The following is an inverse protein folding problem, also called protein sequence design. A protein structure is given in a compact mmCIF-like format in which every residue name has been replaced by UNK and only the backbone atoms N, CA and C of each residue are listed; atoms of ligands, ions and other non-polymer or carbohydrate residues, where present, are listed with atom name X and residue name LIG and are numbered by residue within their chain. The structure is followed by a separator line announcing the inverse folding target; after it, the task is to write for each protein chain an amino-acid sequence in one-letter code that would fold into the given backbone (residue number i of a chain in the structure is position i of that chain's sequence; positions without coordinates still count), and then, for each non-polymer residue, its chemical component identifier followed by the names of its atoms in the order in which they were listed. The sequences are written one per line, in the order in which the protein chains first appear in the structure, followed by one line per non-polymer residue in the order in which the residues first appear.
data_IF_301921549969
#
_entry.id   IF_301921549969
#
_cell.length_a   1.000
_cell.length_b   1.000
_cell.length_c   1.000
_cell.angle_alpha   90.00
_cell.angle_beta   90.00
_cell.angle_gamma   90.00
#
_symmetry.space_group_name_H-M   'P 1'
#
loop_
_entity.id
_entity.type
_entity.pdbx_description
1 polymer ?
#
# COMPACT_ATOMS: atom_id res chain seq x y z
N UNK A 1 15.41 9.02 -5.72
CA UNK A 1 15.54 10.57 -5.77
C UNK A 1 16.39 10.40 -7.03
N UNK A 2 16.61 11.67 -7.76
CA UNK A 2 17.31 12.25 -8.83
C UNK A 2 18.45 13.13 -8.63
N UNK A 3 19.62 13.24 -8.71
CA UNK A 3 20.31 14.26 -9.18
C UNK A 3 20.58 15.02 -10.46
N UNK A 4 20.58 16.28 -10.41
CA UNK A 4 20.65 17.50 -11.69
C UNK A 4 22.04 18.34 -11.37
N UNK A 5 22.96 17.91 -11.79
CA UNK A 5 24.18 18.34 -11.93
C UNK A 5 24.44 20.04 -12.57
N UNK A 6 23.85 20.73 -13.29
CA UNK A 6 23.81 21.87 -13.65
C UNK A 6 23.23 22.68 -12.13
N UNK A 7 22.45 22.40 -11.63
CA UNK A 7 21.79 22.97 -10.25
C UNK A 7 22.73 22.62 -9.19
N UNK A 8 23.59 21.50 -8.76
CA UNK A 8 23.95 21.11 -7.68
C UNK A 8 22.53 20.59 -7.07
N UNK A 9 21.36 19.80 -7.38
CA UNK A 9 20.15 19.81 -6.54
C UNK A 9 19.84 18.61 -6.74
N UNK A 10 19.54 17.47 -5.65
CA UNK A 10 18.88 16.11 -4.97
C UNK A 10 17.81 16.54 -5.35
N UNK A 11 16.62 15.81 -5.88
CA UNK A 11 15.28 15.65 -5.92
C UNK A 11 15.11 14.84 -5.11
N UNK A 12 14.33 14.96 -3.70
CA UNK A 12 13.95 13.87 -2.78
C UNK A 12 12.58 13.70 -2.55
N UNK A 13 11.84 12.09 -2.66
CA UNK A 13 10.63 12.07 -2.15
C UNK A 13 10.89 11.88 -0.95
N UNK A 14 10.49 12.72 0.14
CA UNK A 14 10.51 12.10 1.72
C UNK A 14 8.61 11.83 2.02
N UNK A 15 9.23 10.82 3.13
CA UNK A 15 8.22 10.54 4.06
C UNK A 15 7.79 11.15 5.25
N UNK A 16 7.00 11.67 5.61
CA UNK A 16 6.58 12.43 7.13
C UNK A 16 5.69 11.49 7.50
N UNK A 17 6.09 10.74 8.35
CA UNK A 17 5.46 9.57 9.68
C UNK A 17 6.01 9.73 10.97
N UNK A 18 5.04 10.01 11.94
CA UNK A 18 5.42 9.27 12.79
C UNK A 18 5.04 7.87 13.33
N UNK A 19 5.59 7.51 14.24
CA UNK A 19 5.11 6.14 14.72
C UNK A 19 5.17 5.68 16.07
N UNK A 20 4.44 5.00 16.96
CA UNK A 20 4.89 4.35 17.97
C UNK A 20 5.60 2.94 18.30
N UNK A 21 6.44 3.21 19.18
CA UNK A 21 7.04 1.56 19.22
C UNK A 21 7.14 1.45 21.01
N UNK A 22 6.22 0.21 21.07
CA UNK A 22 6.50 -0.19 22.47
C UNK A 22 6.98 -1.81 22.61
N UNK A 23 7.94 -1.42 23.77
CA UNK A 23 8.72 -2.91 24.41
C UNK A 23 7.98 -3.18 25.46
N UNK A 24 7.15 -4.27 25.36
CA UNK A 24 6.43 -5.00 26.20
C UNK A 24 7.36 -5.97 27.43
N UNK A 25 8.15 -6.39 26.17
CA UNK A 25 9.19 -7.54 26.69
C UNK A 25 8.80 -8.79 26.02
N UNK A 26 10.11 -9.13 26.28
CA UNK A 26 9.70 -11.04 25.86
C UNK A 26 9.13 -11.77 26.33
N UNK A 27 7.83 -12.30 25.69
CA UNK A 27 7.02 -13.32 26.93
C UNK A 27 7.51 -14.43 26.07
N UNK A 28 8.40 -14.98 27.23
CA UNK A 28 8.87 -16.48 26.82
C UNK A 28 8.22 -18.20 27.42
N UNK A 29 6.94 -17.22 27.76
CA UNK A 29 5.68 -18.53 27.61
C UNK A 29 5.92 -19.78 26.88
N UNK A 30 5.91 -20.80 26.78
CA UNK A 30 6.14 -21.95 25.88
C UNK A 30 4.60 -22.13 24.88
N UNK A 31 4.35 -21.96 23.84
CA UNK A 31 3.39 -21.85 23.13
C UNK A 31 2.30 -20.02 23.34
N UNK A 32 3.36 -19.44 23.84
CA UNK A 32 2.65 -17.69 23.16
C UNK A 32 2.80 -17.36 21.62
N UNK A 33 1.64 -17.20 21.25
CA UNK A 33 1.48 -16.19 19.83
C UNK A 33 1.06 -15.35 20.33
N UNK A 34 2.21 -13.85 19.65
CA UNK A 34 1.98 -12.60 19.90
C UNK A 34 0.83 -12.22 19.40
N UNK A 35 -0.19 -11.61 20.72
CA UNK A 35 -1.19 -10.59 19.87
C UNK A 35 -0.63 -9.25 19.61
N UNK A 36 -1.09 -9.57 17.95
CA UNK A 36 -1.51 -8.02 17.34
C UNK A 36 -1.77 -8.55 15.89
N UNK A 37 -2.16 -7.50 15.13
CA UNK A 37 -2.34 -7.17 13.70
C UNK A 37 -1.45 -6.20 12.65
N UNK A 38 -0.21 -6.91 13.44
CA UNK A 38 0.82 -5.87 12.62
C UNK A 38 2.25 -6.51 12.31
N UNK A 39 3.06 -6.09 11.88
CA UNK A 39 4.39 -6.61 11.47
C UNK A 39 5.23 -6.95 12.95
N UNK A 40 6.15 -8.07 13.18
CA UNK A 40 6.77 -8.27 13.76
C UNK A 40 8.28 -8.24 13.96
N UNK A 41 8.66 -6.99 15.10
CA UNK A 41 9.87 -6.66 14.85
C UNK A 41 10.72 -7.00 16.15
N UNK A 42 10.70 -7.65 17.06
CA UNK A 42 10.81 -7.41 18.25
C UNK A 42 9.70 -6.21 19.41
N UNK A 43 9.06 -5.64 18.79
CA UNK A 43 8.47 -4.65 19.22
C UNK A 43 6.80 -4.53 18.66
N UNK A 44 6.27 -4.17 19.93
CA UNK A 44 5.09 -3.90 19.98
C UNK A 44 4.15 -2.63 19.55
N UNK A 45 3.11 -2.56 18.73
CA UNK A 45 2.41 -1.07 18.48
C UNK A 45 2.93 -0.54 17.37
N UNK A 46 3.44 -1.09 16.26
CA UNK A 46 3.73 0.20 15.33
C UNK A 46 1.87 -0.03 14.64
N UNK A 47 2.03 1.96 14.81
CA UNK A 47 1.10 2.47 14.40
C UNK A 47 1.32 3.92 13.49
N UNK A 48 1.01 3.51 12.94
CA UNK A 48 1.13 5.13 11.87
C UNK A 48 0.49 6.06 12.45
N UNK A 49 1.20 7.13 13.25
CA UNK A 49 0.50 8.16 13.58
C UNK A 49 0.70 9.47 12.73
N UNK A 50 -0.72 9.81 12.70
CA UNK A 50 -0.38 11.25 11.65
C UNK A 50 0.01 12.36 12.77
N UNK A 51 1.22 13.02 11.68
CA UNK A 51 1.87 14.25 12.41
C UNK A 51 1.07 15.31 12.52
N UNK A 52 0.13 15.96 13.06
CA UNK A 52 -0.62 17.03 13.10
C UNK A 52 0.48 18.33 12.24
N UNK A 53 1.46 18.01 12.23
CA UNK A 53 2.00 19.37 12.01
C UNK A 53 2.54 19.15 11.07
N UNK A 54 2.41 18.20 10.05
CA UNK A 54 3.53 18.00 8.72
C UNK A 54 2.49 17.43 7.96
N UNK A 55 2.79 17.64 6.65
CA UNK A 55 2.23 16.77 5.23
C UNK A 55 2.96 15.14 5.27
N UNK A 56 1.99 14.72 5.05
CA UNK A 56 2.37 13.01 4.67
C UNK A 56 3.26 12.89 3.98
N UNK A 57 3.74 13.38 3.27
CA UNK A 57 4.71 13.05 2.59
C UNK A 57 5.02 14.68 1.73
N UNK A 58 6.64 14.72 1.00
CA UNK A 58 7.09 15.82 0.19
C UNK A 58 8.13 15.37 -0.83
N UNK A 59 7.97 16.26 -2.19
CA UNK A 59 8.98 15.85 -2.82
C UNK A 59 9.96 17.32 -2.26
N UNK A 60 11.36 17.42 -1.97
CA UNK A 60 12.40 18.64 -1.48
C UNK A 60 13.40 18.37 -2.56
N UNK A 61 13.68 19.52 -2.93
CA UNK A 61 15.17 19.87 -3.81
C UNK A 61 16.38 20.42 -2.33
N UNK A 62 17.21 19.41 -2.49
CA UNK A 62 18.34 19.81 -1.65
C UNK A 62 19.73 20.01 -2.10
N UNK A 63 20.38 20.98 -1.94
CA UNK A 63 21.79 20.98 -1.79
C UNK A 63 22.59 20.69 -1.08
N UNK A 64 23.18 19.74 -1.47
CA UNK A 64 23.94 18.50 -0.89
C UNK A 64 25.35 18.73 -0.36
N UNK A 65 26.15 20.19 -1.24
CA UNK A 65 27.37 20.47 -0.74
C UNK A 65 26.81 21.63 0.35
N UNK A 66 25.99 22.07 0.32
CA UNK A 66 25.34 23.20 1.35
C UNK A 66 24.83 22.86 2.38
N UNK A 67 24.23 21.35 2.61
CA UNK A 67 23.80 20.45 3.37
C UNK A 67 22.36 21.27 3.60
N UNK A 68 21.43 22.06 2.30
CA UNK A 68 20.35 22.92 2.73
C UNK A 68 19.44 22.70 2.16
N UNK A 69 18.23 22.21 2.39
CA UNK A 69 16.60 22.34 1.32
C UNK A 69 16.56 23.59 0.82
N UNK A 70 16.40 23.70 -0.70
CA UNK A 70 16.48 25.13 -1.49
C UNK A 70 15.16 25.13 -1.61
N UNK A 71 14.05 24.21 -1.66
CA UNK A 71 12.48 24.27 -2.00
C UNK A 71 11.72 22.76 -1.50
N UNK A 72 10.73 23.19 -0.94
CA UNK A 72 9.51 21.50 -0.78
C UNK A 72 8.28 21.52 -1.33
N UNK A 73 7.64 20.80 -1.77
CA UNK A 73 6.62 20.53 -2.53
C UNK A 73 5.79 19.14 -1.47
N UNK A 74 4.77 20.23 -0.71
CA UNK A 74 4.29 19.46 0.26
C UNK A 74 3.18 18.46 -0.66
N UNK A 75 2.99 16.83 0.02
CA UNK A 75 2.09 16.34 -0.80
C UNK A 75 0.81 15.29 -0.27
N UNK A 76 -0.03 15.58 -0.52
CA UNK A 76 -1.87 15.13 0.33
C UNK A 76 -1.45 13.50 0.84
N UNK A 77 -0.29 12.77 0.26
CA UNK A 77 -0.26 11.47 0.64
C UNK A 77 1.07 11.02 0.83
N UNK A 78 1.43 10.42 1.88
CA UNK A 78 3.23 9.60 2.06
C UNK A 78 3.84 8.63 0.88
N UNK A 79 4.81 8.65 0.76
CA UNK A 79 5.72 7.91 -0.21
C UNK A 79 5.08 7.94 -1.89
N UNK A 80 5.41 9.40 -2.41
CA UNK A 80 5.88 9.90 -3.61
C UNK A 80 6.87 8.84 -4.65
N UNK A 81 6.26 8.71 -5.59
CA UNK A 81 7.19 7.76 -6.12
C UNK A 81 8.80 8.49 -6.38
N UNK A 82 9.44 7.43 -6.91
CA UNK A 82 11.02 8.15 -7.42
C UNK A 82 10.54 9.25 -8.52
N UNK A 83 11.86 9.81 -8.45
CA UNK A 83 12.01 11.10 -9.42
C UNK A 83 12.69 11.11 -10.42
N UNK A 84 12.70 11.46 -11.73
CA UNK A 84 13.51 12.33 -12.43
C UNK A 84 13.90 13.39 -12.63
N UNK A 85 15.19 13.60 -12.98
CA UNK A 85 14.95 15.12 -13.96
C UNK A 85 16.16 14.99 -14.80
N UNK A 86 15.99 16.22 -15.64
CA UNK A 86 16.18 16.50 -16.95
C UNK A 86 17.38 17.49 -17.15
N UNK A 87 17.98 17.80 -17.97
CA UNK A 87 19.08 19.29 -18.58
C UNK A 87 17.90 20.39 -19.11
N UNK A 88 16.25 19.41 -19.13
CA UNK A 88 15.94 20.62 -19.38
C UNK A 88 14.95 21.45 -18.16
N UNK A 89 15.74 21.58 -17.13
CA UNK A 89 15.16 21.61 -15.94
C UNK A 89 13.75 21.16 -15.19
N UNK A 90 13.72 20.38 -15.77
CA UNK A 90 12.65 19.51 -15.52
C UNK A 90 12.94 18.48 -14.24
N UNK A 91 11.65 18.24 -12.95
CA UNK A 91 12.04 17.22 -12.25
C UNK A 91 10.52 16.82 -12.71
N UNK A 92 10.27 15.29 -12.98
CA UNK A 92 9.09 14.69 -12.74
C UNK A 92 8.81 13.29 -12.36
N UNK A 93 8.00 13.49 -11.54
CA UNK A 93 7.53 12.30 -10.27
C UNK A 93 5.93 12.17 -10.42
N UNK A 94 5.70 10.51 -9.94
CA UNK A 94 4.35 9.97 -9.66
C UNK A 94 4.06 9.80 -8.36
N UNK A 95 2.72 10.35 -8.34
CA UNK A 95 2.30 10.50 -6.37
C UNK A 95 1.55 9.18 -6.44
N UNK A 96 1.13 9.18 -5.49
CA UNK A 96 0.64 8.34 -4.67
C UNK A 96 -0.78 7.95 -4.84
N UNK A 97 -1.66 9.59 -5.21
CA UNK A 97 -2.80 9.52 -5.57
C UNK A 97 -3.15 9.70 -6.65
N UNK A 98 -2.19 8.75 -7.92
CA UNK A 98 -2.50 8.87 -9.28
C UNK A 98 -1.51 9.97 -10.10
N UNK A 99 -1.32 10.99 -9.04
CA UNK A 99 -0.93 12.53 -10.29
C UNK A 99 0.42 12.10 -10.81
N UNK A 100 0.59 12.08 -12.09
CA UNK A 100 2.07 12.20 -12.44
C UNK A 100 2.54 13.39 -12.46
N UNK A 101 3.46 14.17 -12.31
CA UNK A 101 3.62 15.34 -12.42
C UNK A 101 5.02 15.58 -12.94
N UNK A 102 5.14 17.09 -13.26
CA UNK A 102 6.44 17.83 -13.80
C UNK A 102 6.48 19.18 -13.13
N UNK A 103 7.57 19.01 -12.45
CA UNK A 103 7.60 20.44 -11.69
C UNK A 103 8.87 21.02 -12.20
N UNK A 104 9.16 22.23 -12.20
CA UNK A 104 10.19 23.26 -12.26
C UNK A 104 11.58 23.17 -11.71
N UNK A 105 12.73 22.32 -11.90
CA UNK A 105 13.83 21.50 -10.41
C UNK A 105 14.18 22.74 -9.87
N UNK A 106 14.37 24.08 -10.44
CA UNK A 106 15.00 25.26 -9.68
C UNK A 106 14.22 25.58 -8.18
N UNK A 107 12.46 25.77 -8.40
CA UNK A 107 11.71 26.15 -8.01
C UNK A 107 10.47 25.08 -7.47
N UNK A 108 10.49 23.83 -7.63
CA UNK A 108 9.40 23.33 -7.59
C UNK A 108 8.55 23.73 -7.91
N UNK A 109 7.98 24.77 -8.63
CA UNK A 109 6.92 25.50 -9.49
C UNK A 109 6.27 23.58 -9.95
N UNK A 110 4.89 23.48 -10.04
CA UNK A 110 4.36 22.40 -10.84
C UNK A 110 4.04 23.27 -12.29
N UNK A 111 4.45 22.63 -13.35
CA UNK A 111 4.33 23.25 -14.85
C UNK A 111 3.37 22.05 -15.36
N UNK A 112 3.00 20.80 -14.84
CA UNK A 112 2.09 19.89 -15.57
C UNK A 112 1.85 18.88 -14.74
N UNK A 113 0.40 18.57 -14.64
CA UNK A 113 -0.13 17.06 -14.11
C UNK A 113 -0.63 16.16 -15.34
N UNK A 114 -0.90 15.13 -14.74
CA UNK A 114 -2.01 14.25 -15.42
C UNK A 114 -2.04 13.01 -14.40
N UNK A 115 -3.41 12.64 -14.50
CA UNK A 115 -4.27 11.38 -13.97
C UNK A 115 -3.77 10.32 -14.20
N UNK A 116 -3.32 9.61 -14.11
CA UNK A 116 -2.77 7.93 -14.30
C UNK A 116 -3.71 6.93 -13.84
N UNK A 117 -4.81 7.42 -13.23
CA UNK A 117 -5.40 6.39 -13.02
C UNK A 117 -5.67 5.53 -11.44
N UNK A 118 -3.83 5.66 -11.24
CA UNK A 118 -3.52 4.58 -10.41
C UNK A 118 -2.34 5.29 -9.65
N UNK A 119 -2.02 5.00 -8.43
CA UNK A 119 -1.06 5.48 -7.34
C UNK A 119 0.38 4.43 -8.00
N UNK A 120 1.27 5.86 -8.24
CA UNK A 120 3.03 5.29 -8.26
C UNK A 120 3.75 5.36 -7.15
N UNK A 121 4.20 4.71 -7.14
CA UNK A 121 5.66 4.19 -6.48
C UNK A 121 7.25 4.10 -7.26
N UNK A 122 6.87 4.07 -8.43
CA UNK A 122 7.86 3.53 -9.29
C UNK A 122 8.72 4.90 -9.92
N UNK A 123 9.75 4.88 -10.24
CA UNK A 123 10.83 5.97 -11.04
C UNK A 123 10.23 6.22 -12.07
N UNK A 124 9.78 7.45 -13.14
CA UNK A 124 10.06 7.46 -14.42
C UNK A 124 11.15 7.48 -14.81
N UNK A 125 11.38 7.32 -15.98
CA UNK A 125 12.39 7.45 -17.10
C UNK A 125 12.44 8.11 -18.39
N UNK A 126 13.41 8.61 -18.57
CA UNK A 126 13.65 9.23 -20.27
C UNK A 126 14.36 8.51 -21.15
N UNK A 127 14.09 8.58 -22.54
CA UNK A 127 14.32 8.26 -23.61
C UNK A 127 13.93 8.65 -24.31
N UNK A 128 15.28 8.45 -25.69
CA UNK A 128 14.97 8.67 -26.87
C UNK A 128 14.49 7.93 -28.37
N UNK A 129 13.67 7.66 -28.84
CA UNK A 129 12.86 6.78 -29.94
C UNK A 129 12.68 7.73 -31.06
N UNK A 130 12.90 7.18 -32.16
CA UNK A 130 12.67 7.96 -33.47
C UNK A 130 13.29 9.24 -33.43
N UNK A 131 14.23 9.77 -32.74
CA UNK A 131 14.26 11.52 -32.71
C UNK A 131 13.36 12.15 -31.63
N UNK A 132 12.43 11.11 -30.62
CA UNK A 132 11.41 11.78 -30.15
C UNK A 132 11.98 11.52 -28.57
N UNK A 133 11.91 12.69 -27.89
CA UNK A 133 12.21 12.28 -26.25
C UNK A 133 10.62 11.99 -25.68
N UNK A 134 11.04 10.74 -25.13
CA UNK A 134 9.71 9.60 -24.48
C UNK A 134 10.24 10.00 -22.33
N UNK A 135 8.94 10.13 -22.31
CA UNK A 135 8.87 9.56 -20.42
C UNK A 135 8.09 8.64 -19.99
N UNK A 136 8.81 7.59 -19.84
CA UNK A 136 7.63 6.24 -19.20
C UNK A 136 7.65 6.17 -17.70
N UNK A 137 6.50 5.48 -16.94
CA UNK A 137 6.60 5.16 -15.87
C UNK A 137 5.51 4.21 -15.88
N UNK A 138 5.64 3.40 -14.76
CA UNK A 138 4.62 1.82 -14.43
C UNK A 138 4.09 2.48 -13.32
N UNK A 139 2.69 2.55 -13.76
CA UNK A 139 1.74 3.10 -13.26
C UNK A 139 0.77 1.99 -12.35
N UNK A 140 0.72 2.05 -11.04
CA UNK A 140 0.53 1.18 -10.05
C UNK A 140 1.08 1.07 -8.46
N UNK A 141 0.15 0.59 -7.74
CA UNK A 141 1.20 1.00 -5.98
C UNK A 141 1.95 -0.76 -6.35
N UNK A 142 2.95 -0.41 -5.70
CA UNK A 142 3.55 -1.78 -5.02
C UNK A 142 4.90 -1.38 -4.13
N UNK A 143 5.46 -2.59 -4.01
CA UNK A 143 6.36 -2.83 -2.67
C UNK A 143 5.70 -2.63 -0.98
N UNK A 144 6.02 -1.91 -0.17
CA UNK A 144 5.73 -2.08 1.35
C UNK A 144 4.20 -1.48 1.09
N UNK A 145 3.98 -0.28 0.28
CA UNK A 145 3.07 0.74 0.20
C UNK A 145 1.56 0.05 -0.19
N UNK A 146 1.79 -1.22 -0.97
CA UNK A 146 1.13 -1.57 -1.37
C UNK A 146 0.04 -3.02 -0.50
N UNK A 147 1.43 -3.54 0.24
CA UNK A 147 2.02 -4.73 1.24
C UNK A 147 1.45 -3.86 2.82
N UNK A 148 1.91 -3.55 3.12
CA UNK A 148 1.82 -3.52 4.81
C UNK A 148 1.43 -2.02 5.41
N UNK A 149 0.41 -1.25 4.68
CA UNK A 149 -0.02 -0.34 5.14
C UNK A 149 -1.88 -0.11 4.57
N UNK A 150 -2.14 -1.80 4.13
CA UNK A 150 -3.35 -2.04 3.72
C UNK A 150 -4.34 -1.67 5.46
N UNK A 151 -5.41 -1.22 5.73
CA UNK A 151 -5.96 -1.13 6.88
C UNK A 151 -5.76 0.04 8.03
N UNK A 152 -4.74 0.88 7.14
CA UNK A 152 -4.01 2.08 7.95
C UNK A 152 -4.68 3.04 7.83
N UNK A 153 -5.75 3.15 7.27
CA UNK A 153 -6.66 4.22 7.07
C UNK A 153 -6.66 5.36 6.34
N UNK A 154 -6.39 6.35 6.43
CA UNK A 154 -6.79 7.41 5.43
C UNK A 154 -5.29 7.56 5.27
N UNK A 155 -4.60 7.04 5.57
CA UNK A 155 -2.78 7.48 5.48
C UNK A 155 -2.83 5.81 4.08
N UNK A 156 -3.75 4.85 4.20
CA UNK A 156 -3.30 3.48 3.52
C UNK A 156 -4.25 3.69 2.17
N UNK A 157 -3.90 2.69 1.20
CA UNK A 157 -4.06 2.42 -0.56
C UNK A 157 -5.97 2.54 -0.58
N UNK A 158 -6.18 1.65 0.58
CA UNK A 158 -7.89 1.14 0.54
C UNK A 158 -8.08 2.61 0.48
N UNK A 159 -8.03 3.41 0.77
CA UNK A 159 -9.20 4.73 0.92
C UNK A 159 -9.06 5.59 -0.41
N UNK A 160 -8.05 4.48 -1.72
CA UNK A 160 -8.39 5.25 -2.59
C UNK A 160 -9.16 3.86 -3.57
N UNK A 161 -9.58 3.28 -3.10
CA UNK A 161 -10.74 2.44 -3.44
C UNK A 161 -10.08 1.79 -4.92
N UNK A 162 -8.56 1.48 -4.96
CA UNK A 162 -7.98 0.42 -5.86
C UNK A 162 -7.72 -0.67 -5.29
N UNK A 163 -8.45 -1.99 -6.46
CA UNK A 163 -8.26 -3.25 -5.58
C UNK A 163 -7.63 -4.01 -6.34
N UNK A 164 -6.82 -5.12 -5.61
CA UNK A 164 -6.44 -6.22 -6.50
C UNK A 164 -7.16 -7.02 -7.43
N UNK A 165 -6.32 -7.03 -8.76
CA UNK A 165 -7.33 -8.25 -9.48
C UNK A 165 -8.37 -7.26 -9.81
N UNK A 166 -8.57 -6.33 -9.71
CA UNK A 166 -9.91 -4.96 -10.49
C UNK A 166 -9.46 -3.97 -11.14
N UNK A 167 -7.96 -3.17 -10.71
CA UNK A 167 -7.46 -2.36 -11.43
C UNK A 167 -5.90 -2.86 -11.96
N UNK A 168 -6.08 -2.43 -13.20
CA UNK A 168 -5.13 -3.27 -14.33
C UNK A 168 -3.53 -1.96 -13.92
N UNK A 169 -2.53 -2.62 -13.39
CA UNK A 169 -1.00 -1.60 -13.72
C UNK A 169 -0.80 -1.48 -15.07
N UNK A 170 -0.38 -0.20 -15.78
CA UNK A 170 0.12 -0.16 -17.01
C UNK A 170 1.75 0.13 -17.06
N UNK A 171 1.95 0.61 -18.06
CA UNK A 171 3.10 1.18 -18.46
C UNK A 171 2.50 2.47 -19.19
N UNK A 172 2.65 3.82 -18.99
CA UNK A 172 2.23 4.68 -19.78
C UNK A 172 3.56 5.47 -20.20
N UNK A 173 3.61 6.26 -21.47
CA UNK A 173 4.39 6.34 -21.77
C UNK A 173 4.44 7.95 -22.89
N UNK A 174 4.91 8.86 -22.08
CA UNK A 174 4.45 10.49 -22.85
C UNK A 174 5.12 10.99 -23.17
N UNK A 175 4.71 12.13 -24.26
CA UNK A 175 5.71 12.61 -24.83
C UNK A 175 4.94 14.34 -25.49
N UNK A 176 6.03 14.96 -26.13
CA UNK A 176 5.00 16.83 -26.16
C UNK A 176 3.65 16.49 -27.06
N UNK A 177 3.96 15.69 -28.59
CA UNK A 177 2.81 15.74 -29.67
C UNK A 177 2.15 14.17 -29.09
N UNK A 178 2.07 13.67 -28.02
CA UNK A 178 1.55 12.49 -27.67
C UNK A 178 0.18 12.35 -27.74
N UNK A 179 -0.33 11.68 -28.55
CA UNK A 179 -2.41 11.77 -28.69
C UNK A 179 -3.07 10.57 -28.80
N UNK A 180 -2.15 9.57 -27.81
CA UNK A 180 -2.96 8.29 -27.43
C UNK A 180 -4.12 8.56 -26.59
N UNK A 181 -5.22 7.54 -27.26
CA UNK A 181 -6.39 7.70 -26.05
C UNK A 181 -5.85 6.78 -24.89
N UNK A 182 -6.13 6.69 -23.56
CA UNK A 182 -5.50 6.16 -22.82
C UNK A 182 -7.07 5.29 -22.21
N UNK A 183 -6.97 4.02 -22.00
CA UNK A 183 -7.85 3.35 -21.81
C UNK A 183 -8.73 3.51 -20.83
N UNK A 184 -9.86 3.65 -20.84
CA UNK A 184 -10.64 4.36 -19.15
C UNK A 184 -9.97 3.23 -18.40
N UNK A 185 -9.70 3.43 -16.95
CA UNK A 185 -9.74 2.67 -15.86
C UNK A 185 -10.60 2.93 -15.38
N UNK A 186 -11.36 1.41 -14.46
CA UNK A 186 -12.03 1.18 -13.26
C UNK A 186 -11.95 1.96 -12.60
N UNK A 187 -13.37 2.82 -12.07
CA UNK A 187 -13.60 4.31 -11.19
C UNK A 187 -13.51 2.93 -9.86
N UNK A 188 -12.60 3.84 -9.00
CA UNK A 188 -12.58 3.46 -7.64
C UNK A 188 -13.73 2.51 -6.70
N UNK A 189 -13.18 1.12 -6.16
CA UNK A 189 -14.09 0.41 -5.22
C UNK A 189 -13.53 0.34 -4.37
N UNK A 190 -14.62 1.15 -3.54
CA UNK A 190 -14.14 0.53 -1.42
C UNK A 190 -14.26 -1.17 -1.76
N UNK A 191 -13.44 -1.60 -1.02
CA UNK A 191 -14.16 -2.96 0.10
C UNK A 191 -15.65 -3.20 -0.02
N UNK A 192 -15.70 -3.94 -0.17
CA UNK A 192 -17.55 -4.62 0.25
C UNK A 192 -17.30 -5.69 1.25
N UNK A 193 -17.60 -5.40 2.70
CA UNK A 193 -17.30 -7.19 3.25
C UNK A 193 -18.24 -7.94 3.09
N UNK A 194 -18.36 -9.09 2.88
CA UNK A 194 -19.41 -10.21 2.91
C UNK A 194 -20.35 -10.04 4.50
N UNK A 195 -21.44 -9.84 4.87
CA UNK A 195 -21.40 -10.00 6.02
C UNK A 195 -22.10 -12.23 6.13
N UNK A 196 -21.83 -12.93 6.93
CA UNK A 196 -22.21 -14.02 6.90
C UNK A 196 -23.24 -14.19 8.74
N UNK A 197 -24.53 -14.14 8.24
CA UNK A 197 -25.83 -14.07 9.40
C UNK A 197 -25.77 -15.11 9.73
N UNK A 198 -24.60 -16.64 9.57
CA UNK A 198 -24.46 -18.03 9.57
C UNK A 198 -23.15 -18.44 10.82
N UNK A 199 -22.10 -17.26 10.67
CA UNK A 199 -21.50 -17.05 11.42
C UNK A 199 -21.40 -15.98 12.57
N UNK A 200 -21.18 -17.08 13.79
CA UNK A 200 -20.83 -16.70 14.80
C UNK A 200 -19.72 -16.22 15.43
N UNK A 201 -18.96 -15.51 15.52
CA UNK A 201 -17.66 -14.52 15.90
C UNK A 201 -17.66 -15.22 17.87
N UNK A 202 -16.82 -15.87 17.79
CA UNK A 202 -15.87 -16.47 18.73
C UNK A 202 -15.01 -14.91 19.13
N UNK A 203 -14.90 -14.37 20.65
CA UNK A 203 -14.25 -13.41 20.73
C UNK A 203 -12.67 -14.08 20.79
N UNK A 204 -12.56 -14.82 21.81
CA UNK A 204 -11.41 -15.31 22.05
C UNK A 204 -10.82 -16.28 21.17
N UNK A 205 -10.91 -16.95 20.22
CA UNK A 205 -10.88 -17.29 18.86
C UNK A 205 -10.28 -16.52 17.57
N UNK A 206 -11.51 -15.10 17.46
CA UNK A 206 -10.77 -13.95 16.53
C UNK A 206 -9.28 -13.17 17.61
N UNK A 207 -9.12 -13.33 18.61
CA UNK A 207 -8.06 -12.45 18.95
C UNK A 207 -6.93 -13.29 18.99
N UNK A 208 -7.01 -14.61 19.07
CA UNK A 208 -5.87 -15.98 18.42
C UNK A 208 -6.04 -15.55 17.19
N UNK A 209 -6.78 -15.76 16.67
CA UNK A 209 -6.89 -15.36 15.24
C UNK A 209 -5.83 -14.33 14.24
N UNK A 210 -6.19 -12.97 15.32
CA UNK A 210 -5.41 -11.76 14.77
C UNK A 210 -4.30 -12.10 15.27
N UNK A 211 -3.37 -12.63 16.39
CA UNK A 211 -2.07 -13.02 16.10
C UNK A 211 -1.32 -14.07 15.53
N UNK A 212 -2.19 -15.24 14.97
CA UNK A 212 -1.68 -16.07 13.75
C UNK A 212 -1.58 -15.54 12.51
N UNK A 213 -2.46 -15.05 12.22
CA UNK A 213 -2.50 -13.78 10.99
C UNK A 213 -1.00 -13.06 11.04
N UNK A 214 -0.83 -12.11 11.69
CA UNK A 214 0.38 -11.30 11.82
C UNK A 214 1.53 -11.81 11.64
N UNK A 215 1.85 -13.02 13.08
CA UNK A 215 2.94 -14.23 13.01
C UNK A 215 3.12 -14.57 11.58
N UNK A 216 2.53 -15.07 10.69
CA UNK A 216 2.12 -15.98 9.41
C UNK A 216 2.59 -14.33 8.57
N UNK A 217 2.86 -13.66 8.89
CA UNK A 217 2.83 -12.33 7.76
C UNK A 217 1.78 -12.12 6.72
N UNK A 218 0.01 -12.60 7.23
CA UNK A 218 -0.66 -12.43 5.86
C UNK A 218 -0.94 -10.70 6.18
N UNK A 219 -0.85 -10.40 7.44
CA UNK A 219 -0.38 -8.39 7.12
C UNK A 219 -0.28 -8.36 6.30
N UNK A 220 1.15 -8.97 5.46
CA UNK A 220 2.08 -8.09 4.59
C UNK A 220 1.50 -8.35 3.08
N UNK A 221 0.30 -9.33 2.98
CA UNK A 221 -0.39 -9.23 1.84
C UNK A 221 -1.71 -9.08 1.69
N UNK A 222 -2.50 -9.14 2.91
CA UNK A 222 -4.15 -8.26 2.99
C UNK A 222 -4.25 -7.35 4.05
N UNK A 223 -3.35 -6.93 4.25
CA UNK A 223 -3.34 -5.73 5.03
C UNK A 223 -3.57 -5.74 6.49
N UNK A 224 -3.49 -5.12 7.75
CA UNK A 224 -3.77 -4.93 8.61
C UNK A 224 -5.63 -5.18 8.97
N UNK A 225 -5.73 -5.72 9.95
CA UNK A 225 -7.24 -5.89 9.78
C UNK A 225 -8.61 -6.38 9.08
N UNK A 226 -7.21 -7.58 7.95
CA UNK A 226 -7.62 -7.84 6.51
C UNK A 226 -7.96 -7.10 5.56
N UNK A 227 -8.07 -5.68 6.00
CA UNK A 227 -8.11 -5.01 4.73
C UNK A 227 -7.07 -4.64 4.09
N UNK A 228 -6.99 -4.81 2.86
CA UNK A 228 -6.06 -4.75 1.82
C UNK A 228 -5.97 -3.58 1.13
N UNK A 229 -4.18 -2.94 1.03
CA UNK A 229 -4.42 -2.15 -0.12
C UNK A 229 -3.96 -2.42 -1.04
N UNK A 230 -3.39 -3.14 -2.27
CA UNK A 230 -3.71 -3.62 -3.45
C UNK A 230 -2.50 -4.65 -3.74
N UNK A 231 -1.96 -5.39 -3.07
CA UNK A 231 -1.02 -6.73 -2.59
C UNK A 231 -1.19 -7.63 -3.40
N UNK A 232 -2.54 -8.13 -2.22
CA UNK A 232 -3.77 -9.21 -2.56
C UNK A 232 -4.69 -9.13 -2.31
N UNK A 233 -5.85 -9.64 -2.63
CA UNK A 233 -7.18 -10.06 -2.06
C UNK A 233 -7.47 -9.44 -0.72
N UNK A 234 -8.76 -8.17 -0.93
CA UNK A 234 -9.07 -8.63 0.60
C UNK A 234 -9.87 -9.11 1.38
N UNK A 235 -9.07 -9.97 2.27
CA UNK A 235 -10.48 -11.28 2.87
C UNK A 235 -11.60 -10.80 3.13
N UNK A 236 -11.83 -10.02 3.50
CA UNK A 236 -13.51 -9.76 4.06
C UNK A 236 -14.58 -9.64 3.17
N UNK A 237 -13.76 -9.46 1.58
CA UNK A 237 -14.96 -9.84 0.66
C UNK A 237 -14.84 -11.08 -0.08
N UNK A 238 -14.06 -12.05 0.78
CA UNK A 238 -13.78 -13.55 0.28
C UNK A 238 -14.79 -14.62 0.76
N UNK A 239 -15.47 -15.90 -0.61
CA UNK A 239 -16.60 -16.17 0.07
C UNK A 239 -15.49 -17.75 0.82
N UNK A 240 -14.53 -17.88 0.51
CA UNK A 240 -13.79 -19.03 1.13
C UNK A 240 -13.80 -18.56 2.50
N UNK A 241 -14.16 -17.90 3.11
CA UNK A 241 -13.97 -17.66 4.69
C UNK A 241 -15.43 -17.99 5.13
N UNK A 242 -16.30 -17.95 4.46
CA UNK A 242 -17.90 -17.98 4.92
C UNK A 242 -18.18 -19.62 5.91
N UNK A 243 -19.35 -19.26 6.83
CA UNK A 243 -19.70 -20.95 7.00
C UNK A 243 -19.71 -21.89 5.68
N UNK A 244 -19.15 -23.14 5.96
CA UNK A 244 -19.62 -23.98 5.38
C UNK A 244 -18.12 -24.31 4.20
N UNK A 245 -17.42 -23.25 4.32
CA UNK A 245 -16.23 -23.08 3.45
C UNK A 245 -15.34 -23.53 4.16
N UNK A 246 -14.67 -24.52 5.17
CA UNK A 246 -13.85 -24.44 6.27
C UNK A 246 -12.59 -25.46 4.76
N UNK A 247 -13.30 -26.15 4.19
CA UNK A 247 -12.26 -27.19 3.39
C UNK A 247 -11.79 -26.08 2.43
N UNK A 248 -12.44 -24.90 1.64
CA UNK A 248 -12.06 -24.33 0.70
C UNK A 248 -10.80 -23.76 1.14
N UNK A 249 -10.82 -23.17 2.57
CA UNK A 249 -10.30 -22.46 3.23
C UNK A 249 -8.79 -22.77 3.72
N UNK A 250 -8.76 -24.01 4.12
CA UNK A 250 -7.58 -25.13 4.11
C UNK A 250 -7.35 -25.40 3.28
N UNK A 251 -7.80 -25.88 1.84
CA UNK A 251 -7.03 -26.08 0.43
C UNK A 251 -6.35 -24.84 0.46
N UNK A 252 -6.59 -23.19 0.30
CA UNK A 252 -5.77 -22.47 -0.28
C UNK A 252 -4.55 -22.34 0.87
N UNK A 253 -4.94 -22.28 2.14
CA UNK A 253 -4.02 -21.78 3.03
C UNK A 253 -3.16 -23.04 3.36
N UNK A 254 -3.64 -24.05 3.89
CA UNK A 254 -2.48 -25.09 3.92
C UNK A 254 -2.29 -25.90 2.96
N UNK A 255 -3.14 -26.22 1.93
CA UNK A 255 -2.88 -27.05 0.85
C UNK A 255 -2.21 -26.51 -0.15
N UNK A 256 -2.29 -24.75 -0.79
CA UNK A 256 -1.48 -24.19 -1.68
C UNK A 256 -2.29 -24.27 -2.87
N UNK A 257 -3.75 -24.43 -3.15
CA UNK A 257 -4.33 -24.14 -4.22
C UNK A 257 -4.32 -22.89 -5.17
N UNK A 258 -3.89 -21.43 -4.78
CA UNK A 258 -3.42 -20.49 -5.03
C UNK A 258 -1.79 -20.25 -5.37
N UNK A 259 -1.34 -21.82 -5.29
CA UNK A 259 0.18 -21.03 -5.01
C UNK A 259 0.98 -20.65 -6.38
N UNK A 260 0.40 -20.72 -7.32
CA UNK A 260 0.68 -20.64 -8.44
C UNK A 260 -0.03 -18.92 -9.30
N UNK A 261 -1.02 -18.61 -8.03
CA UNK A 261 -0.97 -17.40 -7.95
C UNK A 261 -0.31 -16.33 -7.08
N UNK A 262 0.58 -16.92 -6.39
CA UNK A 262 1.44 -15.89 -5.24
C UNK A 262 0.93 -16.26 -3.78
N UNK A 263 -0.38 -17.06 -3.76
CA UNK A 263 -0.17 -17.13 -2.49
C UNK A 263 0.41 -18.19 -1.60
N UNK A 264 1.21 -17.86 -0.77
CA UNK A 264 2.21 -19.12 -0.05
C UNK A 264 1.25 -20.36 0.96
N UNK A 265 1.85 -21.68 0.76
CA UNK A 265 1.07 -22.66 1.74
C UNK A 265 1.96 -22.52 2.76
N UNK A 266 1.07 -22.33 4.24
CA UNK A 266 1.43 -22.44 5.14
C UNK A 266 0.90 -24.03 6.10
N UNK A 267 1.47 -25.21 5.91
CA UNK A 267 1.63 -26.96 5.72
C UNK A 267 1.61 -27.04 7.29
N UNK A 268 2.18 -26.18 8.47
CA UNK A 268 2.41 -26.19 9.76
C UNK A 268 1.20 -25.30 10.79
N UNK A 269 -0.01 -24.91 10.14
CA UNK A 269 -0.80 -24.09 10.50
C UNK A 269 -2.07 -25.65 11.27
N UNK A 270 -2.43 -25.29 12.01
CA UNK A 270 -3.28 -26.32 12.81
C UNK A 270 -4.77 -26.14 12.17
N UNK A 271 -5.81 -26.89 12.50
CA UNK A 271 -7.13 -26.86 12.50
C UNK A 271 -7.67 -25.57 13.59
N UNK A 272 -7.46 -25.59 14.51
CA UNK A 272 -7.92 -24.34 15.37
C UNK A 272 -6.62 -22.93 15.11
N UNK A 273 -6.03 -23.10 14.26
CA UNK A 273 -5.43 -22.13 13.91
C UNK A 273 -5.76 -21.47 12.74
N UNK A 274 -6.25 -22.55 11.71
CA UNK A 274 -7.33 -22.02 10.43
C UNK A 274 -8.24 -21.19 11.19
N UNK A 275 -9.06 -21.94 11.63
CA UNK A 275 -10.26 -21.42 12.32
C UNK A 275 -10.41 -19.88 13.25
N UNK A 276 -9.16 -19.79 13.94
CA UNK A 276 -9.31 -18.89 14.26
C UNK A 276 -8.91 -17.75 13.52
N UNK A 277 -8.34 -17.77 12.22
CA UNK A 277 -8.34 -16.84 11.59
C UNK A 277 -9.64 -16.52 10.82
N UNK A 278 -10.28 -17.39 10.64
CA UNK A 278 -11.80 -17.23 9.97
C UNK A 278 -12.41 -16.38 10.80
N UNK A 279 -12.30 -16.64 11.75
CA UNK A 279 -12.80 -15.77 13.47
C UNK A 279 -12.82 -14.31 13.37
N UNK A 280 -11.09 -14.05 13.35
CA UNK A 280 -10.55 -13.00 13.30
C UNK A 280 -11.24 -12.38 11.71
N UNK A 281 -11.26 -12.90 10.94
CA UNK A 281 -10.98 -11.92 9.58
C UNK A 281 -13.07 -11.61 9.41
N UNK A 282 -13.91 -12.91 9.95
CA UNK A 282 -15.10 -12.32 10.26
C UNK A 282 -15.85 -11.15 11.17
N UNK A 283 -15.02 -10.97 12.13
CA UNK A 283 -15.12 -10.25 13.25
C UNK A 283 -14.43 -9.14 12.36
N UNK A 284 -13.32 -8.60 11.59
CA UNK A 284 -12.91 -7.34 10.75
C UNK A 284 -14.37 -7.12 9.89
N UNK A 285 -14.91 -8.16 9.17
CA UNK A 285 -15.87 -8.02 8.07
C UNK A 285 -17.02 -7.02 8.36
N UNK A 286 -17.65 -7.51 10.27
CA UNK A 286 -18.70 -6.85 10.74
C UNK A 286 -18.18 -5.54 11.17
N UNK A 287 -17.06 -5.31 11.94
CA UNK A 287 -16.80 -4.13 12.81
C UNK A 287 -16.57 -3.19 10.98
N UNK A 288 -15.75 -3.45 9.94
CA UNK A 288 -15.76 -2.95 8.81
C UNK A 288 -17.56 -2.11 8.26
N UNK A 289 -18.08 -2.82 8.54
CA UNK A 289 -19.87 -2.46 8.10
C UNK A 289 -20.27 -1.52 9.12
N UNK A 290 -20.43 -1.79 10.15
CA UNK A 290 -20.10 -0.40 11.46
C UNK A 290 -19.51 0.55 11.67
N UNK A 291 -18.43 0.52 11.09
CA UNK A 291 -17.72 1.91 10.61
C UNK A 291 -17.80 3.08 9.22
N UNK A 292 -18.73 1.90 8.68
CA UNK A 292 -19.27 2.44 6.93
C UNK A 292 -20.38 3.25 6.96
N UNK A 293 -21.20 3.12 8.12
CA UNK A 293 -22.69 3.22 8.58
C UNK A 293 -22.92 4.78 8.69
N UNK A 294 -21.86 5.84 8.39
CA UNK A 294 -22.59 7.32 9.35
C UNK A 294 -21.48 7.56 8.65
N UNK A 295 -21.50 8.33 7.08
CA UNK A 295 -21.12 9.75 6.51
C UNK A 295 -22.12 10.19 5.56
#
# INVERSE_FOLDING_TARGET
MSYNPELNLAFIPTNHLGNTFKDDGKNTKPGHKMASHKLYLGLTGWELTKDPHESRGSLQAWDPVKNKRVWRVNQKSPWGGGTLTTAGNLVFQGEPDGLFKAYDARTGQELWSYDVGLGISAPPITYKLDGKQMVSLLVGPGGALASNFGGSGELGFESHGWKYGTHERRIMTFSLDGKAVVPEQLAPQLAKPIIDEKFEVDAEKAETGAGVYAENLCVGCHGAGAVAGMKAPDLRESPILLTGSEKAFESVVRGGALLVNGMPKFPDLTDAELESIRHFVRRQAHDGVKSGGGH
#
